data_IF_530191739329
#
_entry.id   IF_530191739329
#
_cell.length_a   1.000
_cell.length_b   1.000
_cell.length_c   1.000
_cell.angle_alpha   90.00
_cell.angle_beta   90.00
_cell.angle_gamma   90.00
#
_symmetry.space_group_name_H-M   'P 1'
#
loop_
_entity.id
_entity.type
_entity.pdbx_description
1 polymer ?
#
# COMPACT_ATOMS: atom_id res chain seq x y z
N UNK A 1 19.89 12.01 -1.94
CA UNK A 1 19.67 12.24 -0.51
C UNK A 1 18.88 11.58 0.42
N UNK A 2 19.62 11.15 1.01
CA UNK A 2 18.65 10.01 2.06
C UNK A 2 17.53 10.86 3.37
N UNK A 3 16.65 10.52 2.98
CA UNK A 3 14.98 11.32 3.64
C UNK A 3 15.74 11.02 5.21
N UNK A 4 15.47 11.91 6.05
CA UNK A 4 15.93 11.95 7.67
C UNK A 4 15.17 11.02 8.61
N UNK A 5 15.64 9.50 8.97
CA UNK A 5 15.03 8.73 9.29
C UNK A 5 13.95 9.31 10.61
N UNK A 6 12.86 8.64 11.14
CA UNK A 6 11.74 9.34 11.61
C UNK A 6 12.48 9.36 13.46
N UNK A 7 12.39 10.28 13.56
CA UNK A 7 12.69 9.90 15.02
C UNK A 7 12.57 9.25 16.51
N UNK A 8 13.35 8.76 16.89
CA UNK A 8 12.76 7.59 18.18
C UNK A 8 11.68 7.83 18.86
N UNK A 9 11.10 9.16 19.14
CA UNK A 9 9.85 9.29 19.48
C UNK A 9 8.51 8.78 18.71
N UNK A 10 8.73 9.11 17.54
CA UNK A 10 7.75 8.83 16.22
C UNK A 10 7.88 7.53 15.50
N UNK A 11 8.43 6.66 16.09
CA UNK A 11 9.21 5.46 15.26
C UNK A 11 8.47 4.47 16.82
N UNK A 12 8.54 4.96 17.88
CA UNK A 12 7.76 4.06 18.96
C UNK A 12 6.40 4.34 18.57
N UNK A 13 5.79 5.69 18.74
CA UNK A 13 4.32 5.51 18.22
C UNK A 13 3.83 4.90 16.54
N UNK A 14 4.63 4.55 16.04
CA UNK A 14 3.83 3.93 14.77
C UNK A 14 4.03 2.74 15.19
N UNK A 15 5.30 2.00 15.17
CA UNK A 15 4.83 0.40 15.88
C UNK A 15 4.04 0.31 16.81
N UNK A 16 3.58 1.02 17.70
CA UNK A 16 2.25 0.89 18.22
C UNK A 16 1.23 0.64 17.20
N UNK A 17 0.77 2.02 16.72
CA UNK A 17 -0.31 1.90 15.86
C UNK A 17 -0.17 0.97 14.74
N UNK A 18 0.82 0.27 13.93
CA UNK A 18 0.75 -0.71 13.16
C UNK A 18 0.27 -1.90 14.18
N UNK A 19 1.05 -2.51 15.44
CA UNK A 19 0.73 -3.01 16.16
C UNK A 19 -0.86 -3.38 16.76
N UNK A 20 -1.35 -2.12 16.68
CA UNK A 20 -2.92 -1.93 16.97
C UNK A 20 -4.09 -2.11 15.88
N UNK A 21 -3.13 -1.75 14.64
CA UNK A 21 -4.01 -1.69 13.62
C UNK A 21 -4.14 -3.01 13.29
N UNK A 22 -3.11 -3.80 13.00
CA UNK A 22 -3.10 -5.43 12.59
C UNK A 22 -3.76 -6.38 13.96
N UNK A 23 -3.84 -5.80 15.15
CA UNK A 23 -4.34 -6.48 16.29
C UNK A 23 -5.48 -7.63 16.16
N UNK A 24 -6.64 -7.43 14.86
CA UNK A 24 -7.69 -8.33 14.76
C UNK A 24 -6.98 -9.77 14.38
N UNK A 25 -6.21 -9.07 13.27
CA UNK A 25 -5.25 -10.16 12.20
C UNK A 25 -4.17 -10.90 13.01
N UNK A 26 -3.52 -10.27 14.34
CA UNK A 26 -2.61 -10.77 15.33
C UNK A 26 -3.06 -11.79 16.11
N UNK A 27 -3.99 -11.00 16.67
CA UNK A 27 -5.01 -12.07 17.95
C UNK A 27 -5.07 -13.35 17.54
N UNK A 28 -5.50 -14.14 16.33
CA UNK A 28 -5.70 -15.62 16.04
C UNK A 28 -4.14 -16.15 15.68
N UNK A 29 -3.26 -15.94 15.50
CA UNK A 29 -1.66 -15.93 15.39
C UNK A 29 -1.08 -15.94 16.63
N UNK A 30 -0.84 -14.74 17.10
CA UNK A 30 -0.28 -14.75 18.85
C UNK A 30 -1.05 -15.29 19.49
N UNK A 31 -2.38 -16.04 19.61
CA UNK A 31 -2.91 -16.96 20.59
C UNK A 31 -2.07 -18.25 20.22
N UNK A 32 -2.06 -18.81 19.44
CA UNK A 32 -1.26 -20.16 19.32
C UNK A 32 0.14 -20.13 20.12
N UNK A 33 0.66 -18.91 20.03
CA UNK A 33 1.92 -18.60 20.77
C UNK A 33 2.12 -18.50 22.54
N UNK A 34 0.53 -19.13 23.06
CA UNK A 34 0.62 -18.41 24.50
C UNK A 34 0.79 -19.89 25.37
N UNK A 35 1.27 -21.18 24.53
CA UNK A 35 1.80 -22.39 25.44
C UNK A 35 1.83 -23.28 25.61
N UNK A 36 2.49 -23.97 25.22
CA UNK A 36 2.45 -25.44 24.33
C UNK A 36 3.35 -26.03 23.66
N UNK A 37 3.53 -27.72 23.09
CA UNK A 37 5.17 -27.76 22.55
C UNK A 37 4.94 -27.24 21.14
N UNK A 38 5.59 -27.64 20.34
CA UNK A 38 6.09 -27.00 18.99
C UNK A 38 6.19 -28.72 18.33
N UNK A 39 5.05 -29.07 17.97
CA UNK A 39 4.14 -30.53 17.56
C UNK A 39 3.68 -30.56 16.02
N UNK A 40 3.45 -31.20 15.70
CA UNK A 40 2.90 -31.48 14.23
C UNK A 40 1.09 -30.88 14.05
N UNK A 41 0.46 -30.67 15.25
CA UNK A 41 -0.22 -30.43 15.57
C UNK A 41 -0.88 -28.92 15.81
N UNK A 42 0.39 -27.99 16.89
CA UNK A 42 0.85 -26.92 16.27
C UNK A 42 1.00 -26.37 14.98
N UNK A 43 1.86 -27.11 14.04
CA UNK A 43 2.31 -26.34 12.99
C UNK A 43 0.88 -26.48 11.99
N UNK A 44 -0.12 -27.25 12.15
CA UNK A 44 -1.36 -27.71 11.44
C UNK A 44 -2.15 -26.49 11.88
N UNK A 45 -2.29 -26.10 13.04
CA UNK A 45 -3.30 -25.09 13.18
C UNK A 45 -2.69 -23.74 12.99
N UNK A 46 -1.29 -23.09 13.18
CA UNK A 46 -0.43 -22.27 12.53
C UNK A 46 -1.25 -22.44 10.73
N UNK A 47 -1.10 -23.36 10.67
CA UNK A 47 -1.33 -22.98 8.63
C UNK A 47 -3.07 -22.78 8.67
N UNK A 48 -3.53 -23.63 9.19
CA UNK A 48 -5.19 -22.72 9.34
C UNK A 48 -5.15 -21.06 9.95
N UNK A 49 -4.59 -20.88 11.17
CA UNK A 49 -4.23 -19.35 11.06
C UNK A 49 -4.22 -18.59 10.36
N UNK A 50 -2.76 -18.96 9.51
CA UNK A 50 -2.31 -18.39 8.53
C UNK A 50 -3.44 -17.66 7.51
N UNK A 51 -3.98 -19.12 7.14
CA UNK A 51 -5.19 -19.31 5.84
C UNK A 51 -6.38 -18.40 6.17
N UNK A 52 -6.67 -18.43 7.40
CA UNK A 52 -7.92 -17.37 8.05
C UNK A 52 -7.43 -16.13 8.32
N UNK A 53 -6.40 -15.55 8.66
CA UNK A 53 -5.56 -14.43 8.05
C UNK A 53 -5.54 -13.57 6.86
N UNK A 54 -6.11 -14.88 5.77
CA UNK A 54 -5.91 -13.95 3.96
C UNK A 54 -4.52 -14.25 3.63
N UNK A 55 -3.90 -15.16 4.27
CA UNK A 55 -2.10 -15.43 3.56
C UNK A 55 -2.11 -16.27 2.52
N UNK A 56 -3.56 -16.89 2.26
CA UNK A 56 -3.71 -17.74 0.97
C UNK A 56 -3.08 -19.15 1.30
N UNK A 57 -3.80 -20.11 0.86
CA UNK A 57 -3.27 -21.86 1.16
C UNK A 57 -1.73 -21.90 0.41
N UNK A 58 -1.73 -21.38 -0.66
CA UNK A 58 -0.49 -22.16 -1.46
C UNK A 58 0.74 -21.44 -0.57
N UNK A 59 0.26 -19.90 -0.01
CA UNK A 59 1.36 -19.29 0.50
C UNK A 59 2.02 -19.96 2.12
N UNK A 60 0.70 -19.98 2.53
CA UNK A 60 0.55 -20.68 4.15
C UNK A 60 1.16 -21.76 4.10
N UNK A 61 1.26 -22.96 2.90
CA UNK A 61 1.40 -24.24 2.98
C UNK A 61 3.30 -23.91 2.68
N UNK A 62 3.59 -23.45 1.90
CA UNK A 62 5.19 -22.55 1.32
C UNK A 62 5.84 -22.16 2.69
N UNK A 63 4.78 -21.71 3.71
CA UNK A 63 5.93 -20.87 4.70
C UNK A 63 5.45 -21.90 6.15
N UNK A 64 4.86 -22.84 6.05
CA UNK A 64 4.75 -24.32 6.89
C UNK A 64 6.17 -24.95 6.84
N UNK A 65 5.95 -25.13 5.61
CA UNK A 65 7.19 -26.08 4.93
C UNK A 65 8.65 -25.56 5.30
N UNK A 66 8.84 -24.27 4.65
CA UNK A 66 10.45 -23.47 5.03
C UNK A 66 10.30 -23.55 6.73
N UNK A 67 9.23 -23.11 7.75
CA UNK A 67 9.77 -22.98 9.39
C UNK A 67 9.37 -24.70 9.56
N UNK A 68 9.26 -25.75 9.39
CA UNK A 68 9.38 -27.22 9.65
C UNK A 68 11.05 -27.47 9.44
N UNK A 69 11.34 -26.82 8.02
CA UNK A 69 12.70 -26.75 8.23
C UNK A 69 13.71 -26.50 9.02
N UNK A 70 13.32 -24.67 9.38
CA UNK A 70 14.18 -24.31 10.04
C UNK A 70 14.40 -24.81 11.44
N UNK A 71 13.02 -25.54 11.79
CA UNK A 71 13.03 -26.12 13.07
C UNK A 71 14.17 -27.15 13.23
N UNK A 72 13.97 -27.74 12.62
CA UNK A 72 14.87 -29.36 12.35
C UNK A 72 16.48 -28.90 12.52
N UNK A 73 16.48 -27.73 11.25
CA UNK A 73 17.81 -27.64 11.15
C UNK A 73 18.92 -26.79 12.26
N UNK A 74 18.01 -25.57 12.83
CA UNK A 74 18.19 -24.50 14.15
C UNK A 74 18.55 -25.20 15.26
N UNK A 75 17.56 -26.25 15.47
CA UNK A 75 17.34 -26.91 16.69
C UNK A 75 16.18 -26.35 17.45
N UNK A 76 15.34 -25.57 17.03
CA UNK A 76 13.70 -24.54 17.85
C UNK A 76 13.17 -25.35 18.59
N UNK A 77 13.55 -24.47 20.55
CA UNK A 77 12.82 -25.71 21.06
C UNK A 77 11.71 -24.84 21.21
N UNK A 78 11.44 -23.66 21.32
CA UNK A 78 10.79 -23.01 22.24
C UNK A 78 9.48 -22.34 20.91
N UNK A 79 8.16 -22.12 21.60
CA UNK A 79 7.13 -21.38 21.00
C UNK A 79 7.61 -19.92 20.48
N UNK A 80 8.51 -19.21 21.52
CA UNK A 80 8.94 -18.07 20.74
C UNK A 80 10.34 -17.86 19.87
N UNK A 81 11.10 -19.12 19.62
CA UNK A 81 11.78 -19.16 18.54
C UNK A 81 10.94 -19.37 17.14
N UNK A 82 10.28 -20.70 17.10
CA UNK A 82 9.58 -20.66 16.35
C UNK A 82 8.60 -19.24 15.87
N UNK A 83 8.10 -18.37 16.60
CA UNK A 83 7.83 -17.39 16.09
C UNK A 83 8.49 -16.21 15.80
N UNK A 84 9.78 -15.83 15.65
CA UNK A 84 11.08 -15.43 15.27
C UNK A 84 11.45 -16.29 13.96
N UNK A 85 11.07 -17.24 14.17
CA UNK A 85 11.10 -17.88 12.66
C UNK A 85 10.25 -17.73 11.94
N UNK A 86 9.17 -17.77 11.79
CA UNK A 86 8.16 -17.46 11.66
C UNK A 86 7.97 -15.67 10.78
N UNK A 87 8.19 -14.78 11.42
CA UNK A 87 8.11 -13.23 11.40
C UNK A 87 9.38 -13.01 10.45
N UNK A 88 10.75 -13.80 10.02
CA UNK A 88 11.85 -13.98 9.75
C UNK A 88 11.19 -14.57 7.90
N UNK A 89 10.60 -15.76 7.90
CA UNK A 89 10.36 -16.11 6.87
C UNK A 89 8.89 -15.08 6.09
N UNK A 90 8.15 -14.27 6.67
CA UNK A 90 7.34 -13.36 6.65
C UNK A 90 8.18 -12.34 5.84
N UNK A 91 9.55 -11.93 6.75
CA UNK A 91 9.94 -11.07 6.13
C UNK A 91 10.70 -11.03 5.04
N UNK A 92 11.30 -12.28 4.69
CA UNK A 92 12.14 -12.37 3.72
C UNK A 92 11.26 -13.16 2.40
N UNK A 93 9.72 -13.22 2.62
CA UNK A 93 8.65 -13.35 1.44
C UNK A 93 8.21 -11.87 1.38
N UNK A 94 8.49 -10.99 1.69
CA UNK A 94 7.73 -9.34 1.78
C UNK A 94 8.68 -8.40 1.12
N UNK A 95 9.80 -9.00 1.68
CA UNK A 95 11.43 -7.89 1.49
C UNK A 95 11.49 -7.85 -0.16
N UNK A 96 11.26 -8.31 -1.20
CA UNK A 96 11.16 -8.31 -2.71
C UNK A 96 10.07 -6.93 -2.76
N UNK A 97 9.18 -7.06 -1.99
CA UNK A 97 8.00 -5.77 -2.37
C UNK A 97 8.25 -4.56 -1.77
N UNK A 98 9.40 -4.45 -0.59
CA UNK A 98 9.74 -3.05 0.41
C UNK A 98 10.07 -2.35 -1.40
N UNK A 99 9.93 -0.81 -0.81
CA UNK A 99 10.32 -0.14 -2.03
C UNK A 99 9.98 1.53 -1.84
N UNK A 100 10.39 2.44 -2.42
CA UNK A 100 10.08 3.88 -2.27
C UNK A 100 10.43 4.65 -3.50
N UNK A 101 9.13 5.55 -3.14
CA UNK A 101 9.10 6.42 -4.40
C UNK A 101 10.46 7.00 -4.81
N UNK A 102 11.31 7.22 -5.93
CA UNK A 102 12.65 7.72 -6.50
C UNK A 102 11.97 8.98 -6.72
N UNK A 103 12.32 10.07 -5.83
CA UNK A 103 11.76 11.59 -6.10
C UNK A 103 13.01 12.35 -7.40
N UNK A 104 14.27 11.87 -7.45
CA UNK A 104 14.90 12.43 -7.73
C UNK A 104 14.68 11.87 -9.68
N UNK A 105 14.11 11.15 -9.93
CA UNK A 105 13.65 10.78 -11.44
C UNK A 105 13.35 11.60 -12.42
N UNK A 106 12.61 12.32 -11.67
CA UNK A 106 12.12 13.91 -12.54
C UNK A 106 11.48 15.13 -11.25
N UNK A 107 11.05 16.06 -12.27
CA UNK A 107 10.50 17.62 -11.45
C UNK A 107 9.98 17.98 -12.60
N UNK A 108 8.40 17.71 -12.78
CA UNK A 108 7.97 17.43 -11.14
C UNK A 108 7.58 15.80 -11.66
N UNK A 109 8.14 15.10 -10.47
CA UNK A 109 7.34 13.78 -10.37
C UNK A 109 6.03 13.63 -10.06
N UNK A 110 5.16 12.98 -11.47
CA UNK A 110 3.65 12.65 -11.80
C UNK A 110 3.38 11.15 -11.29
N UNK A 111 2.52 11.31 -10.29
CA UNK A 111 2.17 10.24 -9.70
C UNK A 111 0.26 10.37 -10.09
N UNK A 112 0.30 8.80 -10.52
CA UNK A 112 -1.30 8.66 -10.79
C UNK A 112 -1.86 7.34 -9.74
N UNK A 113 -2.73 7.86 -9.35
CA UNK A 113 -3.42 7.24 -8.05
C UNK A 113 -4.91 6.49 -8.57
N UNK A 114 -4.43 5.48 -9.11
CA UNK A 114 -5.45 4.49 -9.10
C UNK A 114 -6.77 3.44 -8.00
N UNK A 115 -7.34 3.02 -8.55
CA UNK A 115 -8.18 1.92 -7.64
C UNK A 115 -9.28 1.85 -7.47
N UNK A 116 -10.53 1.20 -6.93
CA UNK A 116 -11.94 0.98 -6.96
C UNK A 116 -12.25 2.01 -6.02
N UNK A 117 -13.81 2.02 -6.12
CA UNK A 117 -14.19 3.06 -4.67
C UNK A 117 -14.24 2.29 -3.36
N UNK A 118 -14.24 3.21 -2.50
CA UNK A 118 -14.00 3.17 -1.31
C UNK A 118 -12.50 2.40 -0.96
N UNK A 119 -11.95 1.82 -1.53
CA UNK A 119 -10.03 2.08 -1.41
C UNK A 119 -9.78 2.95 -0.33
N UNK A 120 -9.93 4.07 -0.22
CA UNK A 120 -9.36 5.24 0.16
C UNK A 120 -8.60 6.18 -0.16
N UNK A 121 -8.32 6.44 -1.66
CA UNK A 121 -7.64 6.74 -2.78
C UNK A 121 -7.44 8.27 -2.37
N UNK A 122 -8.74 9.08 -2.29
CA UNK A 122 -8.79 10.73 -2.14
C UNK A 122 -7.92 10.55 -0.76
N UNK A 123 -8.26 9.83 0.64
CA UNK A 123 -7.81 9.67 1.87
C UNK A 123 -6.39 9.83 1.87
N UNK A 124 -5.75 8.74 0.84
CA UNK A 124 -4.10 8.03 0.54
C UNK A 124 -3.22 9.53 -0.08
N UNK A 125 -4.28 10.32 -1.42
CA UNK A 125 -3.26 11.37 -1.51
C UNK A 125 -3.41 12.37 -0.80
N UNK A 126 -4.21 12.87 0.12
CA UNK A 126 -4.16 13.78 1.50
C UNK A 126 -3.10 13.24 2.50
N UNK A 127 -3.06 12.14 3.05
CA UNK A 127 -1.74 11.44 3.41
C UNK A 127 -0.75 11.86 2.63
N UNK A 128 -0.33 11.63 1.71
CA UNK A 128 0.44 11.28 1.37
C UNK A 128 1.45 12.62 0.47
N UNK A 129 0.62 13.58 0.43
CA UNK A 129 0.46 14.75 0.12
C UNK A 129 0.97 15.95 1.34
N UNK A 130 0.28 15.18 2.97
CA UNK A 130 1.31 15.88 3.67
C UNK A 130 2.56 15.43 4.04
N UNK A 131 3.01 14.02 3.84
CA UNK A 131 3.61 13.33 4.04
C UNK A 131 5.21 14.02 3.41
N UNK A 132 4.83 14.00 1.81
CA UNK A 132 5.62 14.81 1.12
C UNK A 132 6.04 16.21 1.41
N UNK A 133 4.71 16.85 1.77
CA UNK A 133 5.13 18.61 2.58
C UNK A 133 5.83 18.24 3.71
N UNK A 134 6.26 17.27 4.79
CA UNK A 134 6.98 16.99 6.25
C UNK A 134 8.24 16.96 5.25
N UNK A 135 8.02 15.95 4.19
CA UNK A 135 9.53 16.22 3.68
C UNK A 135 9.81 17.34 2.78
N UNK A 136 9.79 18.18 2.98
CA UNK A 136 9.81 19.90 2.38
C UNK A 136 9.87 19.82 1.02
N UNK A 137 8.81 18.99 0.35
CA UNK A 137 8.82 18.47 -1.46
C UNK A 137 7.54 19.97 -1.22
N UNK A 138 7.05 20.46 -2.76
CA UNK A 138 6.29 21.10 -3.42
C UNK A 138 5.33 20.21 -3.72
N UNK A 139 3.98 20.56 -3.80
CA UNK A 139 3.18 18.97 -4.19
C UNK A 139 2.08 20.23 -4.79
N UNK A 140 1.31 19.18 -6.27
CA UNK A 140 -0.07 20.12 -6.69
C UNK A 140 -0.68 19.08 -6.91
N UNK A 141 -2.29 18.93 -6.56
CA UNK A 141 -3.00 17.74 -6.72
C UNK A 141 -3.58 18.19 -8.05
N UNK A 142 -4.54 17.11 -8.89
CA UNK A 142 -4.91 17.22 -9.76
C UNK A 142 -6.27 16.41 -9.37
N UNK A 143 -7.45 17.08 -9.63
CA UNK A 143 -8.42 16.50 -9.07
C UNK A 143 -9.09 15.52 -9.83
N UNK A 144 -9.01 14.66 -10.41
CA UNK A 144 -9.40 13.97 -11.86
C UNK A 144 -10.63 12.58 -11.90
N UNK A 145 -10.89 12.57 -10.10
CA UNK A 145 -11.90 12.04 -9.96
C UNK A 145 -13.57 12.77 -10.31
N UNK A 146 -13.06 13.25 -11.94
CA UNK A 146 -14.51 14.69 -12.29
C UNK A 146 -16.10 13.88 -11.92
N UNK A 147 -16.49 12.47 -11.71
CA UNK A 147 -17.74 12.18 -11.65
C UNK A 147 -18.14 12.50 -10.90
N UNK A 148 -17.17 12.88 -9.30
CA UNK A 148 -17.80 12.58 -7.67
C UNK A 148 -17.46 13.71 -7.90
N UNK A 149 -18.68 14.89 -7.47
CA UNK A 149 -18.47 15.97 -6.62
C UNK A 149 -17.98 15.96 -5.30
N UNK A 150 -18.64 15.12 -4.13
CA UNK A 150 -17.90 15.03 -3.05
C UNK A 150 -16.46 14.60 -3.11
N UNK A 151 -15.69 13.70 -4.02
CA UNK A 151 -14.18 13.49 -4.33
C UNK A 151 -13.31 14.46 -4.54
N UNK A 152 -13.81 15.27 -5.53
CA UNK A 152 -13.20 17.05 -5.29
C UNK A 152 -13.53 17.85 -4.37
N UNK A 153 -14.72 17.97 -3.59
CA UNK A 153 -14.47 18.68 -2.34
C UNK A 153 -13.66 18.28 -1.48
N UNK A 154 -13.45 16.74 -1.37
CA UNK A 154 -12.89 16.67 -0.27
C UNK A 154 -11.06 16.50 -0.40
N UNK A 155 -11.10 16.55 -1.85
CA UNK A 155 -9.43 16.79 -1.79
C UNK A 155 -9.12 17.84 -1.95
N UNK A 156 -10.17 19.12 -2.13
CA UNK A 156 -9.55 20.47 -1.73
C UNK A 156 -9.82 20.61 -0.27
N UNK A 157 -10.44 20.23 0.51
CA UNK A 157 -10.31 19.77 1.61
C UNK A 157 -8.84 19.52 2.31
N UNK A 158 -8.86 18.67 1.68
CA UNK A 158 -6.96 17.80 1.93
C UNK A 158 -5.67 19.35 1.60
N UNK A 159 -6.25 19.62 0.09
CA UNK A 159 -5.55 20.59 0.17
C UNK A 159 -5.62 22.10 0.77
N UNK A 160 -6.58 22.89 0.73
CA UNK A 160 -6.46 23.49 2.05
C UNK A 160 -5.82 23.76 3.33
N UNK A 161 -6.26 22.25 3.78
CA UNK A 161 -5.55 21.61 5.43
C UNK A 161 -3.70 21.80 5.19
N UNK A 162 -3.57 21.85 4.30
CA UNK A 162 -2.10 21.54 4.02
C UNK A 162 -1.04 22.43 3.39
N UNK A 163 -1.99 23.49 2.56
CA UNK A 163 -1.80 24.73 2.03
C UNK A 163 -0.75 24.17 0.65
N UNK A 164 -1.82 23.48 0.15
CA UNK A 164 -1.64 22.75 -1.10
C UNK A 164 -2.60 22.60 -2.51
N UNK A 165 -1.97 23.42 -3.47
CA UNK A 165 -3.21 23.89 -4.52
C UNK A 165 -3.70 22.89 -4.95
N UNK A 166 -4.90 22.42 -5.18
CA UNK A 166 -6.04 21.60 -6.03
C UNK A 166 -6.25 21.91 -7.45
N UNK A 167 -6.19 21.50 -8.29
CA UNK A 167 -6.19 21.93 -10.19
C UNK A 167 -7.65 20.99 -10.29
N UNK A 168 -8.61 21.69 -10.30
CA UNK A 168 -10.18 20.98 -10.96
C UNK A 168 -10.77 21.82 -11.44
N UNK A 169 -11.60 20.83 -12.47
CA UNK A 169 -12.76 21.14 -13.37
C UNK A 169 -13.64 20.79 -12.65
N UNK A 170 -14.89 21.73 -13.25
CA UNK A 170 -16.43 20.97 -12.80
C UNK A 170 -17.19 20.86 -13.88
N UNK A 171 -17.26 18.78 -13.85
CA UNK A 171 -18.14 18.47 -15.03
C UNK A 171 -16.86 18.32 -16.52
N UNK A 172 -15.36 18.52 -16.00
CA UNK A 172 -14.66 18.52 -16.97
C UNK A 172 -14.02 17.22 -17.06
N UNK A 173 -13.40 16.46 -18.69
CA UNK A 173 -12.74 15.42 -18.76
C UNK A 173 -11.53 15.33 -18.17
N UNK A 174 -11.63 14.11 -17.11
CA UNK A 174 -10.45 13.05 -16.38
C UNK A 174 -9.08 13.65 -17.31
N UNK A 175 -8.75 13.33 -18.33
CA UNK A 175 -8.12 13.95 -18.58
C UNK A 175 -7.34 15.13 -19.16
N UNK A 176 -8.07 15.88 -19.63
CA UNK A 176 -8.25 17.48 -19.22
C UNK A 176 -7.37 18.18 -18.06
N UNK A 177 -7.95 17.72 -17.28
CA UNK A 177 -7.65 18.06 -15.63
C UNK A 177 -6.32 18.06 -15.30
N UNK A 178 -6.29 16.14 -15.17
CA UNK A 178 -4.49 15.92 -15.24
C UNK A 178 -3.53 16.49 -16.03
N UNK A 179 -3.76 16.97 -17.76
CA UNK A 179 -3.08 17.71 -18.41
C UNK A 179 -2.52 18.75 -17.95
N UNK A 180 -3.59 19.74 -17.57
CA UNK A 180 -3.00 20.88 -17.12
C UNK A 180 -2.61 20.86 -15.47
N UNK A 181 -2.86 20.38 -15.13
CA UNK A 181 -2.54 20.05 -13.63
C UNK A 181 -0.69 19.82 -13.79
N UNK A 182 0.03 19.02 -15.07
CA UNK A 182 0.83 18.05 -14.66
C UNK A 182 1.39 19.58 -15.66
N UNK A 183 1.20 20.09 -16.68
CA UNK A 183 1.53 21.32 -17.34
C UNK A 183 2.07 22.92 -16.46
N UNK A 184 0.97 22.40 -15.57
CA UNK A 184 0.89 23.69 -14.27
C UNK A 184 2.16 23.62 -13.34
N UNK A 185 2.05 22.26 -13.50
CA UNK A 185 3.04 21.77 -12.13
C UNK A 185 4.39 22.26 -12.92
N UNK A 186 5.09 21.25 -14.44
CA UNK A 186 6.19 21.61 -14.79
C UNK A 186 6.32 23.21 -15.24
N UNK A 187 5.49 24.39 -15.24
CA UNK A 187 5.85 25.45 -15.26
C UNK A 187 6.35 26.13 -13.62
N UNK A 188 5.64 25.47 -13.06
CA UNK A 188 5.61 26.06 -11.65
C UNK A 188 6.98 25.19 -10.88
N UNK A 189 7.69 23.86 -11.49
CA UNK A 189 8.53 24.20 -11.01
C UNK A 189 8.49 23.20 -9.91
N UNK A 190 7.15 22.79 -9.43
CA UNK A 190 7.04 22.18 -8.05
C UNK A 190 7.47 20.41 -8.17
N UNK A 191 7.87 19.68 -7.29
CA UNK A 191 8.62 18.45 -6.99
C UNK A 191 8.04 17.57 -7.40
N UNK A 192 6.41 17.37 -6.63
CA UNK A 192 5.75 16.29 -7.23
C UNK A 192 3.74 17.00 -7.66
N UNK A 193 3.61 16.01 -9.01
CA UNK A 193 2.40 16.08 -9.00
C UNK A 193 1.12 15.21 -8.79
N UNK A 194 0.29 14.85 -8.01
CA UNK A 194 -0.34 14.09 -7.57
C UNK A 194 -1.30 13.87 -8.47
N UNK A 195 -1.96 13.22 -9.27
CA UNK A 195 -3.55 12.65 -9.65
C UNK A 195 -4.78 11.87 -9.70
N UNK A 196 -5.63 12.68 -8.89
CA UNK A 196 -6.67 11.71 -8.32
C UNK A 196 -7.13 11.09 -9.31
N UNK A 197 -8.12 9.40 -9.54
CA UNK A 197 -8.41 9.30 -10.60
C UNK A 197 -9.69 8.86 -10.32
N UNK A 198 -10.97 8.63 -11.13
CA UNK A 198 -12.18 7.82 -10.50
C UNK A 198 -11.93 6.57 -10.61
N UNK A 199 -12.84 5.58 -9.48
CA UNK A 199 -12.77 4.53 -9.06
C UNK A 199 -13.55 3.64 -9.14
N UNK A 200 -14.88 4.14 -10.27
CA UNK A 200 -16.00 3.30 -10.45
C UNK A 200 -16.76 3.95 -11.56
N UNK A 201 -16.58 3.02 -12.88
CA UNK A 201 -17.31 3.68 -14.34
C UNK A 201 -18.43 2.44 -14.75
N UNK A 202 -18.93 2.64 -15.04
CA UNK A 202 -20.47 1.16 -15.65
C UNK A 202 -20.38 -0.16 -15.34
N UNK A 203 -18.80 -0.08 -15.65
CA UNK A 203 -17.72 -1.32 -16.03
C UNK A 203 -16.81 -1.62 -15.61
N UNK A 204 -15.76 -2.42 -15.25
CA UNK A 204 -14.76 -2.27 -15.21
C UNK A 204 -13.90 -2.04 -15.98
N UNK A 205 -14.30 -2.26 -17.75
CA UNK A 205 -13.69 -2.32 -18.32
C UNK A 205 -13.63 -0.90 -19.11
N UNK A 206 -14.37 -0.19 -18.90
CA UNK A 206 -14.60 1.76 -18.32
C UNK A 206 -13.90 2.11 -17.99
N UNK A 207 -13.31 1.37 -16.56
CA UNK A 207 -12.94 2.22 -15.91
C UNK A 207 -11.38 1.56 -16.39
N UNK A 208 -10.82 0.94 -17.02
CA UNK A 208 -9.40 0.29 -17.56
C UNK A 208 -9.17 1.78 -18.44
N UNK A 209 -10.27 1.59 -19.42
CA UNK A 209 -10.00 2.50 -20.67
C UNK A 209 -9.87 4.21 -20.50
N UNK A 210 -10.35 4.29 -19.24
CA UNK A 210 -10.43 5.49 -19.04
C UNK A 210 -9.13 5.55 -18.05
N UNK A 211 -8.51 5.27 -17.12
CA UNK A 211 -7.21 4.79 -17.01
C UNK A 211 -5.58 5.24 -17.79
N UNK A 212 -6.20 4.31 -19.01
CA UNK A 212 -5.16 4.34 -20.16
C UNK A 212 -5.56 5.55 -20.50
N UNK A 213 -6.80 5.97 -20.74
CA UNK A 213 -6.47 7.85 -21.60
C UNK A 213 -5.61 8.60 -20.57
N UNK A 214 -6.21 8.83 -18.86
CA UNK A 214 -5.18 9.29 -18.31
C UNK A 214 -3.66 9.32 -18.69
N UNK A 215 -3.66 7.88 -18.40
CA UNK A 215 -1.93 7.92 -18.75
C UNK A 215 -1.47 8.59 -20.18
N UNK A 216 -2.04 8.53 -21.08
CA UNK A 216 -1.59 9.05 -22.48
C UNK A 216 -1.55 10.56 -22.31
N UNK A 217 -2.80 10.89 -21.44
CA UNK A 217 -2.85 12.64 -21.12
C UNK A 217 -1.67 13.20 -20.45
N UNK A 218 -1.35 12.06 -19.60
CA UNK A 218 0.00 12.97 -18.83
C UNK A 218 1.35 12.82 -19.16
N UNK A 219 1.16 11.31 -20.18
CA UNK A 219 2.70 11.86 -21.13
C UNK A 219 2.80 12.40 -22.43
N UNK A 220 1.78 12.98 -22.59
CA UNK A 220 1.92 14.45 -23.67
C UNK A 220 2.07 15.90 -22.97
N UNK A 221 1.61 15.87 -21.73
CA UNK A 221 1.77 17.07 -20.76
C UNK A 221 3.40 17.09 -20.65
N UNK A 222 3.68 16.08 -20.34
CA UNK A 222 5.08 15.64 -20.11
C UNK A 222 6.02 14.22 -20.28
N UNK A 223 6.41 14.11 -21.39
CA UNK A 223 6.95 12.63 -21.66
C UNK A 223 7.73 11.85 -20.97
N UNK A 224 7.31 10.40 -20.39
CA UNK A 224 7.82 10.26 -19.55
C UNK A 224 6.55 9.78 -18.46
N UNK A 225 5.52 10.81 -18.24
CA UNK A 225 4.83 10.23 -17.24
C UNK A 225 3.28 9.66 -17.70
N UNK A 226 2.79 9.50 -16.47
CA UNK A 226 3.07 8.87 -14.73
C UNK A 226 4.32 8.33 -14.99
N UNK A 227 5.20 8.98 -14.02
CA UNK A 227 6.22 8.26 -13.49
C UNK A 227 6.15 7.30 -12.38
N UNK A 228 5.29 7.39 -11.85
CA UNK A 228 4.42 6.67 -10.71
C UNK A 228 2.86 6.22 -10.85
N UNK A 229 2.70 4.92 -10.84
CA UNK A 229 1.20 4.52 -11.35
C UNK A 229 0.91 3.53 -10.10
N UNK A 230 0.42 4.20 -9.04
CA UNK A 230 0.22 3.46 -7.99
C UNK A 230 -1.25 3.18 -7.32
N UNK A 231 -1.78 1.69 -7.31
CA UNK A 231 -2.65 1.35 -7.28
C UNK A 231 -3.54 1.24 -5.57
N UNK A 232 -4.46 1.90 -5.20
CA UNK A 232 -4.74 2.03 -3.81
C UNK A 232 -5.23 0.53 -3.51
N UNK A 233 -5.08 -0.17 -2.69
CA UNK A 233 -5.64 -1.73 -2.52
C UNK A 233 -6.34 -1.54 -0.82
N UNK A 234 -7.60 -1.76 -0.88
CA UNK A 234 -8.23 -2.18 0.29
C UNK A 234 -7.94 -3.36 1.11
N UNK A 235 -7.72 -3.28 2.68
CA UNK A 235 -6.88 -4.53 3.06
C UNK A 235 -8.04 -5.15 3.99
N UNK A 236 -9.08 -4.88 3.30
CA UNK A 236 -10.59 -5.55 4.14
C UNK A 236 -10.94 -6.48 2.90
N UNK A 237 -10.14 -6.22 1.70
CA UNK A 237 -11.17 -7.06 0.69
C UNK A 237 -10.10 -8.57 0.28
N UNK A 238 -8.80 -8.96 1.28
CA UNK A 238 -8.59 -10.52 1.22
C UNK A 238 -7.98 -10.78 -0.06
N UNK A 239 -7.90 -11.98 -0.27
CA UNK A 239 -7.62 -12.56 -1.69
C UNK A 239 -8.20 -12.11 -2.77
N UNK A 240 -9.40 -11.12 -2.61
CA UNK A 240 -9.67 -10.13 -3.98
C UNK A 240 -9.08 -9.46 -4.67
N UNK A 241 -8.07 -8.98 -3.15
CA UNK A 241 -6.95 -7.66 -3.74
C UNK A 241 -5.77 -8.29 -5.07
N UNK A 242 -5.71 -9.71 -5.02
CA UNK A 242 -5.22 -9.83 -6.18
C UNK A 242 -5.23 -10.21 -7.71
N UNK A 243 -6.75 -10.62 -7.29
CA UNK A 243 -7.06 -10.14 -8.72
C UNK A 243 -7.26 -8.73 -9.19
N UNK A 244 -7.81 -7.56 -8.48
CA UNK A 244 -7.45 -6.58 -8.83
C UNK A 244 -5.96 -6.07 -9.25
N UNK A 245 -5.05 -6.07 -8.23
CA UNK A 245 -3.93 -5.75 -8.86
C UNK A 245 -3.74 -6.56 -9.86
N UNK A 246 -3.49 -7.68 -10.25
CA UNK A 246 -3.67 -8.06 -11.78
C UNK A 246 -4.00 -7.59 -12.56
N UNK A 247 -5.77 -6.97 -13.06
CA UNK A 247 -6.47 -6.41 -13.63
C UNK A 247 -6.00 -5.11 -13.89
N UNK A 248 -5.19 -4.39 -13.01
CA UNK A 248 -5.21 -2.70 -12.81
C UNK A 248 -3.59 -2.90 -13.78
N UNK A 249 -2.99 -3.71 -13.19
CA UNK A 249 -1.87 -4.07 -13.97
C UNK A 249 -1.49 -4.08 -15.38
N UNK A 250 -1.95 -5.21 -16.10
CA UNK A 250 -2.71 -5.45 -17.51
C UNK A 250 -3.31 -4.28 -17.99
N UNK A 251 -3.96 -3.35 -17.02
CA UNK A 251 -4.61 -2.06 -17.83
C UNK A 251 -3.49 -1.31 -18.22
N UNK A 252 -2.84 -0.58 -16.71
CA UNK A 252 -1.91 0.45 -17.00
C UNK A 252 -0.47 0.31 -16.25
N UNK A 253 0.05 -0.86 -16.22
CA UNK A 253 1.49 -1.37 -15.90
C UNK A 253 1.45 -0.75 -14.05
N UNK A 254 1.44 -0.85 -12.75
CA UNK A 254 1.79 -0.39 -11.55
C UNK A 254 3.63 -0.46 -11.46
N UNK A 255 3.59 1.17 -10.89
CA UNK A 255 4.87 0.88 -10.10
C UNK A 255 5.21 0.67 -8.79
N UNK A 256 3.56 0.76 -8.12
CA UNK A 256 3.26 0.24 -6.91
C UNK A 256 2.32 0.12 -6.10
N UNK A 257 2.26 0.31 -5.10
CA UNK A 257 1.04 0.08 -4.22
C UNK A 257 1.02 0.59 -2.83
N UNK A 258 -0.15 1.18 -2.41
CA UNK A 258 -0.06 1.39 -1.29
C UNK A 258 -1.94 0.49 -0.52
N UNK A 259 -1.38 -0.15 0.81
CA UNK A 259 -2.60 -0.89 1.18
C UNK A 259 -3.26 -0.17 2.41
N UNK A 260 -4.10 -0.10 2.56
CA UNK A 260 -5.00 0.64 3.12
C UNK A 260 -5.79 -0.03 4.41
N UNK A 261 -6.80 0.56 5.33
CA UNK A 261 -7.82 -0.22 6.26
C UNK A 261 -7.13 -1.35 6.90
N UNK A 262 -5.83 -1.19 7.63
CA UNK A 262 -5.31 -2.39 8.00
C UNK A 262 -6.15 -2.55 9.38
N UNK A 263 -6.56 -1.78 9.96
CA UNK A 263 -6.77 -1.56 11.00
C UNK A 263 -8.38 -2.26 11.59
N UNK A 264 -9.24 -2.02 10.43
CA UNK A 264 -10.21 -3.07 9.97
C UNK A 264 -10.79 -4.31 10.10
N UNK A 265 -9.25 -4.94 9.83
CA UNK A 265 -9.05 -6.32 9.11
C UNK A 265 -8.67 -7.47 9.81
N UNK A 266 -9.30 -8.64 9.77
CA UNK A 266 -7.71 -9.62 10.43
C UNK A 266 -7.30 -10.50 9.28
N UNK A 267 -7.38 -9.62 7.93
CA UNK A 267 -7.35 -10.28 6.98
C UNK A 267 -5.68 -9.75 6.15
N UNK A 268 -5.02 -9.31 7.60
CA UNK A 268 -3.50 -8.49 7.04
C UNK A 268 -2.42 -9.65 6.32
N UNK A 269 -2.75 -10.85 6.13
CA UNK A 269 -2.15 -11.60 5.29
C UNK A 269 -2.37 -11.64 3.55
N UNK A 270 -3.10 -11.21 3.05
CA UNK A 270 -3.21 -10.70 1.89
C UNK A 270 -1.86 -10.28 1.18
N UNK A 271 -1.52 -8.89 1.78
CA UNK A 271 0.03 -8.61 1.20
C UNK A 271 0.86 -10.02 1.33
N UNK A 272 1.00 -11.05 2.01
CA UNK A 272 1.93 -11.87 1.81
C UNK A 272 1.65 -12.36 0.63
N UNK A 273 0.38 -12.86 0.39
CA UNK A 273 -0.35 -13.66 -1.20
C UNK A 273 0.28 -12.71 -2.31
N UNK A 274 -0.24 -11.18 -2.21
CA UNK A 274 0.21 -10.48 -3.21
C UNK A 274 1.41 -10.59 -3.84
N UNK A 275 2.29 -10.58 -3.29
CA UNK A 275 4.03 -10.78 -3.22
C UNK A 275 4.76 -12.13 -3.84
N UNK A 276 3.61 -13.41 -3.12
CA UNK A 276 3.78 -14.79 -2.92
C UNK A 276 3.20 -14.55 -4.95
N UNK A 277 2.29 -14.25 -5.24
CA UNK A 277 1.89 -14.56 -6.49
C UNK A 277 2.57 -13.69 -7.29
N UNK A 278 3.33 -12.78 -7.25
CA UNK A 278 4.15 -12.00 -7.79
C UNK A 278 5.65 -11.73 -7.34
N UNK A 279 6.54 -13.26 -6.98
CA UNK A 279 7.58 -13.04 -6.98
C UNK A 279 8.81 -12.75 -8.25
N UNK A 280 8.03 -13.32 -9.65
CA UNK A 280 8.90 -12.75 -10.18
C UNK A 280 8.75 -11.41 -11.35
N UNK A 281 7.85 -11.18 -10.83
CA UNK A 281 7.44 -9.91 -11.29
C UNK A 281 7.03 -8.90 -9.92
N UNK A 282 7.66 -8.62 -8.90
CA UNK A 282 7.65 -7.83 -7.82
C UNK A 282 6.98 -6.24 -7.84
N UNK A 283 6.05 -6.14 -7.35
CA UNK A 283 5.37 -4.44 -7.37
C UNK A 283 5.57 -4.30 -5.95
N UNK A 284 6.32 -2.64 -6.25
CA UNK A 284 6.72 -1.92 -4.62
C UNK A 284 5.66 -1.74 -3.94
N UNK A 285 5.38 -2.36 -3.00
CA UNK A 285 4.11 -1.92 -1.36
C UNK A 285 5.03 -0.76 -0.92
N UNK A 286 4.50 0.95 -1.27
CA UNK A 286 5.45 1.68 -1.03
C UNK A 286 5.02 2.20 0.58
N UNK A 287 3.52 2.42 0.36
CA UNK A 287 3.00 2.48 2.27
C UNK A 287 2.04 1.51 2.40
N UNK A 288 1.62 1.41 3.79
CA UNK A 288 0.68 0.79 4.02
C UNK A 288 -0.05 2.14 5.19
N UNK A 289 -1.32 2.23 5.23
CA UNK A 289 -2.33 2.55 5.79
C UNK A 289 -3.19 1.78 6.86
N UNK A 290 -3.18 2.23 8.35
CA UNK A 290 -3.34 1.22 9.36
C UNK A 290 -4.39 2.61 10.62
N UNK A 291 -5.33 3.37 9.77
CA UNK A 291 -5.96 4.17 10.64
C UNK A 291 -6.29 5.65 9.90
N UNK A 292 -7.39 6.41 10.08
CA UNK A 292 -7.84 7.23 9.66
C UNK A 292 -7.42 8.43 9.89
N UNK A 293 -6.41 9.08 10.94
CA UNK A 293 -5.63 9.82 11.27
C UNK A 293 -4.42 10.15 10.30
N UNK A 294 -4.33 11.35 9.66
CA UNK A 294 -3.34 12.28 9.09
C UNK A 294 -1.88 11.37 9.09
N UNK A 295 -1.43 10.91 10.17
CA UNK A 295 0.01 10.10 10.40
C UNK A 295 0.13 8.48 10.53
N UNK A 296 -1.00 8.10 10.18
CA UNK A 296 -1.29 6.93 10.18
C UNK A 296 -1.33 6.02 8.29
N UNK A 297 -1.00 7.08 7.90
CA UNK A 297 -0.26 6.51 6.49
C UNK A 297 1.69 6.32 6.67
N UNK A 298 2.57 5.15 6.92
CA UNK A 298 3.83 5.08 6.42
C UNK A 298 4.62 4.25 5.42
N UNK A 299 5.31 4.56 5.12
CA UNK A 299 6.38 3.79 4.66
C UNK A 299 6.47 2.32 4.83
N UNK A 300 5.87 1.38 3.98
CA UNK A 300 6.11 -0.11 4.20
C UNK A 300 7.34 -0.41 4.25
N UNK A 301 7.80 -1.48 5.56
CA UNK A 301 8.97 -1.97 6.26
C UNK A 301 8.60 -3.36 6.25
N UNK A 302 8.93 -4.21 5.59
CA UNK A 302 8.59 -5.59 5.77
C UNK A 302 8.80 -6.67 6.99
N UNK A 303 10.24 -5.64 7.64
CA UNK A 303 10.14 -6.49 8.96
C UNK A 303 9.27 -6.18 10.29
N UNK A 304 9.11 -4.78 10.22
CA UNK A 304 7.94 -4.38 10.70
C UNK A 304 6.71 -4.63 11.38
N UNK A 305 5.96 -4.62 9.51
CA UNK A 305 5.22 -5.50 9.00
C UNK A 305 4.65 -7.27 9.54
N UNK A 306 5.77 -8.25 9.38
CA UNK A 306 5.80 -9.03 9.98
C UNK A 306 5.77 -9.87 11.15
N UNK A 307 6.23 -8.31 12.25
CA UNK A 307 6.84 -8.40 13.57
C UNK A 307 5.33 -8.45 13.99
N UNK A 308 4.53 -7.10 14.02
CA UNK A 308 3.14 -6.66 14.05
C UNK A 308 2.29 -7.80 13.61
N UNK A 309 2.22 -8.46 12.53
CA UNK A 309 1.28 -9.78 12.48
C UNK A 309 1.74 -10.98 13.01
N UNK A 310 2.84 -11.26 13.38
CA UNK A 310 3.44 -12.58 14.67
C UNK A 310 2.81 -12.43 15.82
N UNK A 311 3.36 -10.71 15.94
CA UNK A 311 2.76 -10.57 17.59
C UNK A 311 4.44 -10.31 18.45
N UNK A 312 5.48 -10.06 17.33
CA UNK A 312 6.83 -10.25 17.94
C UNK A 312 7.00 -8.51 18.30
N UNK A 313 8.10 -8.88 19.58
CA UNK A 313 8.68 -7.51 20.06
C UNK A 313 9.85 -7.20 19.35
#
# INVERSE_FOLDING_TARGET
MISPAPSAGSKSGWLSRLRTGLAKTRVNLAGLFSGGVVDEAFLEDLEFALIGADVGVTTSHELIEALKTRIKVDGLLTQEEVRRALSDELTALLQPAEGRIDFSRSRPLVLMVAGINGAGKTTSIGKLAKWLANEHRSVLLAAGDTFRAAAREQLAIWGARNNIEVIAQSGGDPAAVVFDAVSAGKARGVDVVIADTAGRLPTQQHLMEELKRIKRSQDKALPGAPHEIILIIDGTNGQNALAQVQAFDDAVGLTGLIVTKLDGTAKGGALAAIVAARRNRPIPILFIGVGEAIDDLQPFVAREFADALTGGV
#
